data_IF_466244707775
#
_entry.id   IF_466244707775
#
_cell.length_a   1.000
_cell.length_b   1.000
_cell.length_c   1.000
_cell.angle_alpha   90.00
_cell.angle_beta   90.00
_cell.angle_gamma   90.00
#
_symmetry.space_group_name_H-M   'P 1'
#
loop_
_entity.id
_entity.type
_entity.pdbx_description
1 polymer ?
#
# COMPACT_ATOMS: atom_id res chain seq x y z
N UNK A 1 -22.25 -25.67 7.39
CA UNK A 1 -20.75 -24.52 7.21
C UNK A 1 -21.04 -24.22 8.41
N UNK A 2 -19.87 -24.54 9.14
CA UNK A 2 -19.51 -23.78 10.43
C UNK A 2 -19.14 -22.92 10.04
N UNK A 3 -19.64 -21.55 10.48
CA UNK A 3 -18.91 -20.43 10.54
C UNK A 3 -17.50 -20.16 11.39
N UNK A 4 -16.47 -20.64 10.55
CA UNK A 4 -15.28 -20.55 11.36
C UNK A 4 -14.27 -19.52 10.73
N UNK A 5 -14.26 -18.71 11.55
CA UNK A 5 -13.23 -17.55 11.41
C UNK A 5 -13.16 -17.02 13.50
N UNK A 6 -12.10 -16.57 12.83
CA UNK A 6 -11.27 -15.80 14.82
C UNK A 6 -12.21 -14.84 14.99
N UNK A 7 -13.17 -14.07 14.23
CA UNK A 7 -13.93 -12.98 14.09
C UNK A 7 -14.91 -13.56 14.89
N UNK A 8 -15.38 -14.41 14.70
CA UNK A 8 -16.90 -15.37 15.62
C UNK A 8 -16.56 -15.86 17.11
N UNK A 9 -15.21 -16.19 16.96
CA UNK A 9 -14.83 -16.54 18.72
C UNK A 9 -15.01 -15.77 19.58
N UNK A 10 -14.80 -14.42 19.15
CA UNK A 10 -15.06 -12.44 19.77
C UNK A 10 -16.15 -12.33 20.19
N UNK A 11 -16.89 -12.69 19.31
CA UNK A 11 -18.31 -12.49 19.54
C UNK A 11 -19.25 -14.04 20.22
N UNK A 12 -18.95 -14.83 19.85
CA UNK A 12 -19.16 -16.30 20.65
C UNK A 12 -19.28 -15.95 22.81
N UNK A 13 -18.12 -15.51 22.70
CA UNK A 13 -17.60 -15.52 23.92
C UNK A 13 -18.68 -14.20 24.75
N UNK A 14 -18.92 -12.94 24.08
CA UNK A 14 -20.28 -12.41 24.27
C UNK A 14 -21.58 -12.75 24.36
N UNK A 15 -21.79 -13.55 23.60
CA UNK A 15 -23.34 -14.64 23.38
C UNK A 15 -23.46 -15.13 24.54
N UNK A 16 -22.12 -16.10 24.68
CA UNK A 16 -21.96 -17.13 25.76
C UNK A 16 -22.11 -16.59 26.98
N UNK A 17 -21.66 -15.25 27.73
CA UNK A 17 -21.52 -14.65 28.49
C UNK A 17 -23.21 -13.76 28.49
N UNK A 18 -23.56 -13.72 27.81
CA UNK A 18 -25.32 -13.05 27.96
C UNK A 18 -26.13 -14.02 27.63
N UNK A 19 -26.11 -15.62 26.88
CA UNK A 19 -27.02 -17.12 27.34
C UNK A 19 -26.74 -17.60 28.33
N UNK A 20 -25.29 -17.45 29.16
CA UNK A 20 -25.35 -18.36 30.66
C UNK A 20 -26.06 -17.20 31.57
N UNK A 21 -26.61 -16.39 31.40
CA UNK A 21 -27.88 -15.12 31.51
C UNK A 21 -29.07 -15.70 31.89
N UNK A 22 -29.36 -16.77 30.56
CA UNK A 22 -30.74 -17.03 30.54
C UNK A 22 -30.57 -18.55 29.75
N UNK A 23 -31.04 -19.38 30.79
CA UNK A 23 -30.89 -21.07 30.92
C UNK A 23 -31.37 -21.87 30.04
N UNK A 24 -30.64 -23.09 29.92
CA UNK A 24 -31.52 -24.71 30.03
C UNK A 24 -31.45 -25.60 28.54
N UNK A 25 -31.25 -26.79 28.78
CA UNK A 25 -30.42 -27.36 27.58
C UNK A 25 -31.56 -28.33 27.26
N UNK A 26 -31.42 -28.50 25.77
CA UNK A 26 -32.08 -29.99 24.97
C UNK A 26 -31.44 -29.87 23.90
N UNK A 27 -30.51 -30.91 23.48
CA UNK A 27 -31.15 -32.74 23.26
C UNK A 27 -31.30 -32.53 21.23
N UNK A 28 -30.76 -33.54 20.83
CA UNK A 28 -30.80 -33.98 19.49
C UNK A 28 -29.49 -34.41 18.84
N UNK A 29 -29.42 -35.80 18.97
CA UNK A 29 -28.35 -36.74 17.80
C UNK A 29 -28.78 -37.16 16.60
N UNK A 30 -28.42 -36.34 15.67
CA UNK A 30 -29.10 -36.79 14.11
C UNK A 30 -28.29 -36.08 12.94
N UNK A 31 -26.74 -35.99 13.56
CA UNK A 31 -26.20 -34.93 12.61
C UNK A 31 -24.88 -35.08 12.44
N UNK A 32 -24.46 -36.16 12.36
CA UNK A 32 -22.98 -36.83 12.56
C UNK A 32 -22.31 -37.24 11.00
N UNK A 33 -23.20 -37.83 10.37
CA UNK A 33 -22.28 -38.09 8.95
C UNK A 33 -22.44 -37.40 8.12
N UNK A 34 -23.44 -35.97 7.84
CA UNK A 34 -23.07 -35.15 6.89
C UNK A 34 -21.83 -33.77 7.17
N UNK A 35 -21.79 -33.89 8.64
CA UNK A 35 -20.59 -33.20 9.21
C UNK A 35 -18.96 -33.49 8.73
N UNK A 36 -18.93 -34.89 8.21
CA UNK A 36 -17.35 -35.07 8.42
C UNK A 36 -17.75 -34.43 6.75
N UNK A 37 -18.14 -34.63 5.55
CA UNK A 37 -18.39 -34.36 4.21
C UNK A 37 -17.60 -33.24 4.18
N UNK A 38 -18.81 -32.30 5.30
CA UNK A 38 -18.27 -30.75 4.63
C UNK A 38 -17.40 -30.05 5.58
N UNK A 39 -16.50 -31.19 6.53
CA UNK A 39 -15.50 -30.47 7.39
C UNK A 39 -13.93 -30.53 6.24
N UNK A 40 -14.01 -31.65 5.49
CA UNK A 40 -12.83 -31.89 4.66
C UNK A 40 -13.24 -30.96 3.40
N UNK A 41 -14.20 -30.41 2.70
CA UNK A 41 -14.26 -29.40 1.67
C UNK A 41 -13.76 -28.11 2.62
N UNK A 42 -14.01 -28.01 3.93
CA UNK A 42 -13.74 -26.49 4.49
C UNK A 42 -12.15 -26.55 4.51
N UNK A 43 -11.62 -27.52 4.86
CA UNK A 43 -10.58 -27.24 5.47
C UNK A 43 -9.58 -27.22 3.69
N UNK A 44 -9.98 -27.77 2.67
CA UNK A 44 -9.30 -28.00 1.46
C UNK A 44 -9.71 -26.53 0.88
N UNK A 45 -10.52 -25.44 1.07
CA UNK A 45 -11.01 -24.18 0.65
C UNK A 45 -9.87 -23.31 1.14
N UNK A 46 -9.50 -23.15 2.83
CA UNK A 46 -8.79 -22.31 4.07
C UNK A 46 -7.53 -22.59 4.01
N UNK A 47 -6.69 -23.87 2.98
CA UNK A 47 -5.15 -24.37 2.66
C UNK A 47 -4.91 -23.73 1.31
N UNK A 48 -6.14 -23.85 0.08
CA UNK A 48 -5.96 -23.46 -1.02
C UNK A 48 -5.62 -22.09 -0.99
N UNK A 49 -6.42 -20.91 -0.34
CA UNK A 49 -6.56 -19.55 -0.12
C UNK A 49 -5.45 -19.66 0.81
N UNK A 50 -4.92 -19.76 1.73
CA UNK A 50 -3.31 -20.21 2.33
C UNK A 50 -2.35 -20.16 1.27
N UNK A 51 -2.01 -21.14 0.43
CA UNK A 51 -0.78 -20.86 -0.40
C UNK A 51 -1.09 -19.89 -1.62
N UNK A 52 -2.42 -19.36 -2.20
CA UNK A 52 -2.40 -18.41 -2.84
C UNK A 52 -2.35 -17.19 -2.13
N UNK A 53 -2.41 -16.88 -0.94
CA UNK A 53 -2.23 -15.54 -0.62
C UNK A 53 -1.01 -15.78 -0.39
N UNK A 54 0.16 -16.81 0.21
CA UNK A 54 1.29 -16.85 0.21
C UNK A 54 2.10 -16.73 -0.49
N UNK A 55 1.80 -17.49 -2.32
CA UNK A 55 2.50 -17.01 -3.21
C UNK A 55 2.54 -15.83 -3.60
N UNK A 56 1.40 -14.95 -3.58
CA UNK A 56 0.82 -13.45 -3.99
C UNK A 56 1.38 -12.80 -3.10
N UNK A 57 1.46 -12.84 -1.58
CA UNK A 57 2.45 -12.28 -0.90
C UNK A 57 4.28 -11.99 -1.15
N UNK A 58 4.50 -13.41 -1.52
CA UNK A 58 5.75 -13.57 -2.16
C UNK A 58 6.14 -12.55 -3.14
N UNK A 59 5.39 -12.69 -4.18
CA UNK A 59 5.52 -11.90 -5.99
C UNK A 59 5.17 -10.02 -5.12
N UNK A 60 4.34 -10.14 -4.09
CA UNK A 60 4.00 -8.29 -4.16
C UNK A 60 5.34 -8.33 -3.08
N UNK A 61 6.26 -9.02 -2.39
CA UNK A 61 7.52 -8.58 -1.50
C UNK A 61 8.08 -8.27 -2.51
N UNK A 62 8.83 -9.11 -3.73
CA UNK A 62 9.68 -8.77 -4.33
C UNK A 62 9.90 -7.74 -5.47
N UNK A 63 8.76 -7.85 -5.73
CA UNK A 63 8.24 -6.57 -7.04
C UNK A 63 8.52 -5.70 -6.05
N UNK A 64 7.65 -5.05 -5.01
CA UNK A 64 7.39 -3.99 -3.95
C UNK A 64 8.94 -3.86 -3.42
N UNK A 65 10.16 -4.60 -3.34
CA UNK A 65 11.18 -4.23 -2.56
C UNK A 65 11.96 -4.02 -4.04
N UNK A 66 12.70 -4.48 -5.01
CA UNK A 66 13.06 -4.48 -5.78
C UNK A 66 12.86 -2.97 -6.92
N UNK A 67 10.98 -2.89 -7.22
CA UNK A 67 10.27 -2.03 -7.65
C UNK A 67 10.86 -0.50 -6.86
N UNK A 68 10.42 -0.30 -5.79
CA UNK A 68 10.37 1.11 -4.75
C UNK A 68 11.87 1.28 -4.56
N UNK A 69 12.93 0.48 -4.46
CA UNK A 69 14.20 0.49 -4.26
C UNK A 69 15.06 0.71 -5.55
N UNK A 70 14.50 0.64 -6.82
CA UNK A 70 14.93 0.72 -8.50
C UNK A 70 14.76 2.39 -8.20
N UNK A 71 13.24 2.87 -7.94
CA UNK A 71 13.08 4.08 -8.14
C UNK A 71 13.61 5.32 -7.25
N UNK A 72 13.85 4.95 -5.91
CA UNK A 72 14.37 5.98 -5.00
C UNK A 72 15.55 6.04 -5.70
N UNK A 73 16.55 4.92 -6.12
CA UNK A 73 17.90 5.05 -6.61
C UNK A 73 17.91 5.94 -7.59
N UNK A 74 16.97 6.25 -9.21
CA UNK A 74 16.82 6.28 -9.51
C UNK A 74 17.08 8.02 -10.14
N UNK A 75 15.86 8.17 -8.97
CA UNK A 75 15.92 9.56 -8.16
C UNK A 75 17.14 10.00 -7.48
N UNK A 76 17.68 9.46 -7.08
CA UNK A 76 19.02 9.94 -5.92
C UNK A 76 19.90 9.80 -6.82
N UNK A 77 20.55 9.28 -7.96
CA UNK A 77 21.67 9.25 -8.78
C UNK A 77 21.29 10.52 -10.17
N UNK A 78 20.26 10.07 -10.49
CA UNK A 78 20.26 11.70 -11.87
C UNK A 78 19.32 12.80 -11.18
N UNK A 79 20.80 13.86 -11.63
CA UNK A 79 20.30 15.43 -10.88
C UNK A 79 19.25 16.07 -11.80
N UNK A 80 18.86 15.32 -12.71
CA UNK A 80 17.90 15.76 -14.08
C UNK A 80 16.60 15.65 -13.05
N UNK A 81 16.58 14.11 -12.20
CA UNK A 81 15.33 13.78 -11.34
C UNK A 81 14.96 14.41 -9.89
N UNK A 82 15.84 15.01 -9.16
CA UNK A 82 15.57 15.78 -8.45
C UNK A 82 14.77 16.85 -8.29
N UNK A 83 13.69 16.90 -8.26
CA UNK A 83 12.59 18.16 -8.08
C UNK A 83 11.59 18.07 -7.29
N UNK A 84 11.26 18.64 -6.99
CA UNK A 84 9.86 18.48 -5.90
C UNK A 84 8.36 17.61 -6.07
N UNK A 85 8.09 17.38 -7.17
CA UNK A 85 7.38 16.37 -7.17
C UNK A 85 8.12 14.70 -7.37
N UNK A 86 9.20 15.05 -7.73
CA UNK A 86 9.94 13.77 -8.08
C UNK A 86 10.51 12.99 -6.45
N UNK A 87 10.59 14.05 -5.49
CA UNK A 87 10.91 14.10 -4.30
C UNK A 87 9.75 13.67 -3.14
N UNK A 88 8.82 14.01 -3.51
CA UNK A 88 7.53 13.39 -2.96
C UNK A 88 7.17 11.77 -3.81
N UNK A 89 7.39 11.56 -4.90
CA UNK A 89 7.44 10.30 -5.70
C UNK A 89 8.30 9.62 -4.26
N UNK A 90 9.96 9.73 -4.34
CA UNK A 90 10.40 9.08 -3.54
C UNK A 90 10.15 9.23 -1.96
N UNK A 91 9.07 9.95 -1.69
CA UNK A 91 8.75 10.02 0.13
C UNK A 91 7.56 8.86 -0.41
N UNK A 92 6.90 8.59 -1.43
CA UNK A 92 6.04 7.83 -1.73
C UNK A 92 6.50 6.38 -1.39
N UNK A 93 7.68 6.19 -1.95
CA UNK A 93 8.27 4.72 -2.29
C UNK A 93 8.82 4.79 -1.05
N UNK A 94 9.38 5.65 -0.20
CA UNK A 94 9.84 4.76 1.02
C UNK A 94 8.85 4.79 1.86
N UNK A 95 7.66 4.77 1.91
CA UNK A 95 6.34 5.01 2.88
C UNK A 95 6.38 3.14 2.44
N UNK A 96 6.22 2.86 0.85
CA UNK A 96 5.40 1.53 0.01
C UNK A 96 6.74 0.82 0.99
N UNK A 97 8.08 0.60 0.81
CA UNK A 97 9.40 0.35 1.26
C UNK A 97 8.90 -0.38 2.66
N UNK A 98 8.76 0.70 3.56
CA UNK A 98 8.42 0.55 4.83
C UNK A 98 7.31 -0.55 5.14
N UNK A 99 6.31 -0.06 4.06
CA UNK A 99 5.23 -0.85 4.23
C UNK A 99 5.33 -2.13 3.89
N UNK A 100 5.77 -2.89 2.81
CA UNK A 100 6.41 -4.14 2.18
C UNK A 100 7.04 -4.67 3.22
N UNK A 101 8.97 -4.19 3.50
CA UNK A 101 8.99 -4.81 4.21
C UNK A 101 8.98 -5.20 5.99
N UNK A 102 7.90 -4.66 6.57
CA UNK A 102 7.69 -5.18 7.70
C UNK A 102 6.36 -5.41 7.63
N UNK A 103 5.30 -5.27 7.08
CA UNK A 103 3.82 -5.93 6.71
C UNK A 103 3.64 -6.84 6.04
N UNK A 104 4.24 -7.61 5.16
CA UNK A 104 4.47 -8.91 4.39
C UNK A 104 4.92 -9.55 5.20
N UNK A 105 6.29 -9.65 5.61
CA UNK A 105 7.06 -10.71 6.32
C UNK A 105 5.84 -11.21 7.73
N UNK A 106 5.28 -10.22 8.42
CA UNK A 106 4.83 -10.50 9.66
C UNK A 106 3.27 -11.39 9.16
N UNK A 107 2.51 -10.59 8.58
CA UNK A 107 1.64 -11.28 7.65
C UNK A 107 1.48 -12.62 7.01
N UNK A 108 2.49 -12.97 6.71
CA UNK A 108 3.08 -14.20 6.00
C UNK A 108 3.23 -15.15 7.12
N UNK A 109 4.30 -14.93 7.74
CA UNK A 109 4.30 -15.76 9.09
C UNK A 109 3.03 -15.99 9.94
N UNK A 110 2.23 -14.59 10.10
CA UNK A 110 0.86 -14.99 10.83
C UNK A 110 -0.01 -16.62 10.25
N UNK A 111 -0.14 -15.92 8.52
CA UNK A 111 -0.74 -16.80 8.15
C UNK A 111 -0.01 -18.88 7.79
N UNK A 112 0.98 -18.91 8.15
CA UNK A 112 1.44 -19.62 7.56
C UNK A 112 1.49 -20.52 9.10
N UNK A 113 1.75 -19.86 10.61
CA UNK A 113 2.35 -20.57 11.80
C UNK A 113 0.88 -20.45 12.13
N UNK A 114 -0.14 -19.89 12.33
CA UNK A 114 -0.91 -19.30 12.79
C UNK A 114 -1.32 -18.83 14.24
N UNK A 115 -0.09 -17.98 14.28
CA UNK A 115 0.67 -17.89 15.77
C UNK A 115 1.18 -16.61 15.59
N UNK A 116 1.55 -15.80 16.37
CA UNK A 116 1.96 -14.18 16.43
C UNK A 116 3.25 -14.50 17.09
N UNK A 117 4.51 -13.98 16.33
CA UNK A 117 6.11 -14.38 16.32
C UNK A 117 6.25 -13.80 17.18
N UNK A 118 7.33 -14.56 18.51
CA UNK A 118 7.69 -14.10 19.41
C UNK A 118 6.78 -13.68 20.76
N UNK A 119 5.35 -14.48 20.57
CA UNK A 119 4.21 -14.41 21.49
C UNK A 119 4.10 -14.12 22.87
N UNK A 120 5.22 -14.94 23.45
CA UNK A 120 5.29 -14.88 24.93
C UNK A 120 6.22 -13.91 25.59
N UNK A 121 7.02 -13.23 24.53
CA UNK A 121 8.24 -12.09 24.78
C UNK A 121 7.36 -10.62 24.80
N UNK A 122 8.48 -9.82 25.54
CA UNK A 122 8.49 -8.18 25.57
C UNK A 122 8.91 -7.84 23.89
N UNK A 123 9.82 -8.78 23.40
CA UNK A 123 9.83 -8.04 22.20
C UNK A 123 8.28 -8.55 21.31
N UNK A 124 8.35 -9.72 21.79
CA UNK A 124 6.19 -10.10 20.83
C UNK A 124 5.85 -8.70 20.89
N UNK A 125 5.25 -7.95 22.27
CA UNK A 125 4.23 -7.28 22.38
C UNK A 125 4.77 -6.30 21.86
N UNK A 126 6.14 -5.83 21.77
CA UNK A 126 6.63 -4.50 20.94
C UNK A 126 6.45 -4.42 19.17
N UNK A 127 6.77 -5.96 19.19
CA UNK A 127 5.93 -5.42 17.57
C UNK A 127 4.70 -5.86 17.41
N UNK A 128 3.88 -6.66 18.32
CA UNK A 128 2.24 -5.87 18.21
C UNK A 128 2.04 -4.59 18.25
N UNK A 129 2.71 -3.62 19.14
CA UNK A 129 2.18 -2.25 19.20
C UNK A 129 2.74 -1.59 17.97
N UNK A 130 3.95 -1.80 17.35
CA UNK A 130 4.86 -1.45 16.16
C UNK A 130 4.82 -1.56 15.19
N UNK A 131 3.70 -2.60 14.47
CA UNK A 131 3.88 -3.00 13.27
C UNK A 131 2.34 -2.36 12.91
N UNK A 132 1.02 -2.56 13.86
CA UNK A 132 -0.08 -1.89 12.67
C UNK A 132 0.60 0.04 13.10
N UNK A 133 1.02 0.33 13.76
CA UNK A 133 1.45 1.64 13.77
C UNK A 133 1.89 1.94 12.61
N UNK A 134 3.26 0.92 12.36
CA UNK A 134 4.03 1.07 10.78
C UNK A 134 3.07 1.17 9.82
N UNK A 135 2.47 -0.33 9.73
CA UNK A 135 0.99 0.04 8.68
C UNK A 135 0.12 0.96 8.58
N UNK A 136 -0.50 1.74 9.54
CA UNK A 136 -1.23 2.84 9.45
C UNK A 136 -0.26 4.25 9.20
N UNK A 137 0.68 4.08 9.51
CA UNK A 137 1.79 5.82 9.36
C UNK A 137 1.84 5.27 7.74
N UNK A 138 2.95 4.15 7.08
CA UNK A 138 2.73 4.25 5.96
C UNK A 138 1.71 4.52 4.78
N UNK A 139 0.32 4.31 5.37
CA UNK A 139 -0.72 4.21 4.63
C UNK A 139 -1.11 5.52 4.57
N UNK A 140 -1.15 6.27 5.98
CA UNK A 140 -1.03 8.41 6.08
C UNK A 140 0.22 8.67 4.65
N UNK A 141 1.33 8.16 4.89
CA UNK A 141 2.13 8.67 3.93
C UNK A 141 1.48 8.60 2.53
N UNK A 142 1.42 7.53 2.34
CA UNK A 142 0.86 7.41 0.94
C UNK A 142 0.01 8.31 0.53
N UNK A 143 -1.47 8.14 1.16
CA UNK A 143 -2.69 9.34 1.19
C UNK A 143 -2.12 10.95 1.00
N UNK A 144 -1.85 11.21 2.05
CA UNK A 144 -0.89 12.21 1.97
C UNK A 144 -0.12 13.12 0.89
N UNK A 145 0.98 12.13 0.21
CA UNK A 145 1.95 12.74 -0.43
C UNK A 145 0.98 12.42 -1.67
N UNK A 146 -0.29 11.66 -1.77
CA UNK A 146 -0.94 11.74 -3.22
C UNK A 146 -1.90 12.98 -2.80
N UNK A 147 -2.46 13.47 -2.04
CA UNK A 147 -2.80 14.84 -1.72
C UNK A 147 -1.62 16.05 -2.36
N UNK A 148 -0.91 16.43 -1.99
CA UNK A 148 0.58 17.12 -2.17
C UNK A 148 0.72 17.19 -3.30
N UNK A 149 0.87 16.01 -4.32
CA UNK A 149 1.23 15.92 -5.16
C UNK A 149 0.44 16.61 -6.47
N UNK A 150 -1.34 16.25 -6.33
CA UNK A 150 -2.42 17.14 -6.57
C UNK A 150 -1.95 18.44 -6.53
N UNK A 151 -1.94 18.71 -5.18
CA UNK A 151 -1.65 20.26 -5.36
C UNK A 151 -0.77 21.05 -5.60
N UNK A 152 0.32 20.07 -6.00
CA UNK A 152 1.94 20.64 -6.56
C UNK A 152 1.52 20.49 -7.82
N UNK A 153 0.73 19.55 -8.51
CA UNK A 153 0.42 19.69 -10.14
C UNK A 153 -0.66 20.87 -10.57
N UNK A 154 -1.14 21.24 -9.70
CA UNK A 154 -2.25 22.04 -10.06
C UNK A 154 -1.47 23.57 -9.95
N UNK A 155 -0.59 23.67 -9.09
CA UNK A 155 0.36 25.18 -9.10
C UNK A 155 1.17 25.24 -10.16
N UNK A 156 1.83 24.10 -10.64
CA UNK A 156 2.80 23.82 -11.70
C UNK A 156 2.31 24.24 -12.96
N UNK A 157 0.57 24.42 -13.04
CA UNK A 157 -0.18 24.15 -14.29
C UNK A 157 -0.36 26.05 -13.80
N UNK A 158 -0.97 26.30 -13.15
CA UNK A 158 -1.65 28.07 -12.50
C UNK A 158 -0.95 28.79 -12.53
N UNK A 159 1.14 28.68 -12.20
CA UNK A 159 1.95 29.68 -11.75
C UNK A 159 2.75 29.52 -13.32
N UNK A 160 2.62 30.11 -14.18
CA UNK A 160 3.04 30.69 -15.65
C UNK A 160 4.25 30.49 -15.65
N UNK A 161 5.22 32.07 -14.18
CA UNK A 161 5.99 32.16 -14.67
C UNK A 161 6.92 31.64 -13.30
N UNK A 162 6.80 30.50 -12.77
CA UNK A 162 8.03 29.61 -12.27
C UNK A 162 8.49 29.28 -13.13
N UNK A 163 10.08 29.40 -13.33
CA UNK A 163 10.94 28.49 -13.61
C UNK A 163 11.39 27.89 -12.14
N UNK A 164 11.38 26.69 -12.65
CA UNK A 164 11.54 25.35 -11.71
C UNK A 164 12.92 25.63 -11.89
N UNK A 165 13.71 26.36 -10.72
CA UNK A 165 15.21 25.97 -9.87
C UNK A 165 15.40 24.59 -10.55
N UNK A 166 16.81 23.82 -10.53
CA UNK A 166 17.51 23.02 -10.39
C UNK A 166 17.55 22.70 -8.44
N UNK A 167 16.87 21.61 -8.42
CA UNK A 167 16.62 20.88 -7.35
C UNK A 167 15.71 20.96 -6.91
N UNK A 168 15.16 20.49 -5.54
CA UNK A 168 14.26 20.17 -4.65
C UNK A 168 14.24 21.46 -3.80
N UNK A 169 12.70 22.11 -4.13
CA UNK A 169 12.45 22.97 -3.26
C UNK A 169 12.45 23.03 -1.26
N UNK A 170 12.77 23.88 -1.04
CA UNK A 170 12.75 23.66 0.70
C UNK A 170 11.08 23.16 0.95
N UNK A 171 10.38 24.48 0.42
CA UNK A 171 8.91 23.69 0.89
C UNK A 171 8.46 22.60 0.35
N UNK A 172 9.10 21.74 -0.36
CA UNK A 172 8.51 20.16 -0.36
C UNK A 172 9.42 19.55 0.41
N UNK A 173 10.22 19.89 0.81
CA UNK A 173 11.07 19.25 2.12
C UNK A 173 9.94 19.43 3.38
N UNK A 174 10.00 20.84 3.52
CA UNK A 174 8.40 20.88 4.36
C UNK A 174 7.38 20.32 4.52
N UNK A 175 6.85 20.28 3.57
CA UNK A 175 5.55 19.01 2.98
C UNK A 175 5.80 17.91 3.67
N UNK A 176 7.05 16.99 2.67
CA UNK A 176 7.33 15.82 3.27
C UNK A 176 7.57 15.50 4.74
N UNK A 177 8.28 16.67 5.72
CA UNK A 177 8.34 16.53 7.14
C UNK A 177 7.11 16.53 7.50
N UNK A 178 6.56 17.41 6.96
CA UNK A 178 4.72 17.52 7.45
C UNK A 178 3.91 16.12 7.41
N UNK A 179 4.04 15.72 6.02
CA UNK A 179 3.83 14.23 5.76
C UNK A 179 3.80 13.19 7.01
N UNK A 180 5.14 13.21 7.07
CA UNK A 180 5.56 11.94 7.82
C UNK A 180 5.31 12.18 9.25
N UNK A 181 5.34 13.06 10.26
CA UNK A 181 5.19 13.79 10.86
C UNK A 181 3.21 13.70 11.29
N UNK A 182 2.85 13.68 10.77
CA UNK A 182 1.42 14.22 10.51
C UNK A 182 0.88 12.46 10.59
N UNK A 183 1.37 12.08 9.45
CA UNK A 183 1.21 10.06 9.34
C UNK A 183 1.56 9.34 10.70
N UNK A 184 2.47 9.58 11.56
CA UNK A 184 2.82 9.25 12.61
C UNK A 184 1.90 9.47 13.61
N UNK A 185 1.52 10.72 13.86
CA UNK A 185 0.47 11.36 14.92
C UNK A 185 -0.59 10.66 14.95
N UNK A 186 -1.38 10.18 13.44
CA UNK A 186 -2.50 9.78 13.30
C UNK A 186 -2.59 7.94 13.67
N UNK A 187 -1.34 7.90 13.21
CA UNK A 187 -1.16 6.07 13.63
C UNK A 187 -0.69 5.81 15.34
N UNK A 188 -1.06 6.59 15.71
CA UNK A 188 -0.86 6.63 17.61
C UNK A 188 -1.40 5.58 18.19
N UNK A 189 -2.87 6.02 17.92
CA UNK A 189 -3.76 4.91 18.52
C UNK A 189 -3.77 3.41 18.09
N UNK A 190 -3.54 3.18 16.79
CA UNK A 190 -3.01 1.99 17.19
C UNK A 190 -1.59 1.32 17.83
N UNK A 191 -1.17 2.20 18.23
CA UNK A 191 0.39 1.45 19.16
C UNK A 191 -0.24 1.45 20.59
N UNK A 192 -1.20 2.24 20.61
CA UNK A 192 -2.07 2.14 22.03
C UNK A 192 -2.95 0.76 22.27
N UNK A 193 -3.72 0.93 21.84
CA UNK A 193 -4.84 0.12 21.17
C UNK A 193 -4.77 -1.32 21.48
N UNK A 194 -2.99 -1.93 19.87
CA UNK A 194 -2.67 -3.22 20.14
C UNK A 194 -2.08 -3.74 21.39
N UNK A 195 -2.65 -5.21 21.73
CA UNK A 195 -2.18 -5.82 22.75
C UNK A 195 -2.02 -7.38 22.66
N UNK A 196 -1.10 -8.28 23.46
CA UNK A 196 -1.65 -9.49 23.02
C UNK A 196 -2.60 -10.33 23.86
N UNK A 197 -3.46 -10.63 23.11
CA UNK A 197 -4.18 -11.57 24.03
C UNK A 197 -4.40 -12.89 23.86
N UNK A 198 -4.62 -13.70 25.13
CA UNK A 198 -4.13 -15.14 24.58
C UNK A 198 -6.25 -15.58 25.03
N UNK A 199 -6.57 -16.48 23.94
CA UNK A 199 -7.61 -17.56 23.57
C UNK A 199 -7.42 -18.85 23.55
N UNK A 200 -8.32 -19.42 23.97
CA UNK A 200 -8.51 -20.52 23.78
C UNK A 200 -8.95 -21.33 22.66
N UNK A 201 -8.71 -22.51 21.72
CA UNK A 201 -8.70 -22.80 20.43
C UNK A 201 -8.45 -24.46 20.55
N UNK A 202 -9.43 -24.92 20.45
CA UNK A 202 -9.32 -26.59 20.55
C UNK A 202 -8.77 -27.05 21.40
N UNK A 203 -8.96 -27.08 22.51
CA UNK A 203 -7.96 -27.24 24.42
C UNK A 203 -6.64 -26.88 24.12
N UNK A 204 -5.76 -25.22 23.33
CA UNK A 204 -4.90 -24.84 23.33
C UNK A 204 -4.85 -23.48 23.68
N UNK A 205 -4.00 -23.40 23.89
CA UNK A 205 -4.33 -21.84 24.59
C UNK A 205 -3.06 -20.76 23.52
N UNK A 206 -3.86 -19.88 22.79
CA UNK A 206 -3.06 -19.24 21.62
C UNK A 206 -3.01 -17.94 21.86
N UNK A 207 -1.65 -17.00 21.87
CA UNK A 207 -1.69 -16.07 21.56
C UNK A 207 -1.54 -15.01 20.73
N UNK A 208 -2.05 -13.96 20.23
CA UNK A 208 -2.70 -13.60 18.98
C UNK A 208 -2.58 -12.04 18.94
N UNK A 209 -2.45 -10.90 18.51
CA UNK A 209 -2.14 -9.80 18.27
C UNK A 209 -3.45 -8.96 17.81
N UNK A 210 -4.09 -8.42 18.80
CA UNK A 210 -5.69 -8.12 18.50
C UNK A 210 -5.50 -6.43 19.00
N UNK A 211 -6.67 -5.25 18.47
CA UNK A 211 -6.71 -4.22 19.26
C UNK A 211 -8.01 -4.66 20.41
N UNK A 212 -7.36 -4.31 21.73
CA UNK A 212 -7.92 -4.00 22.93
C UNK A 212 -8.54 -3.16 23.38
N UNK A 213 -9.02 -2.35 23.50
CA UNK A 213 -10.02 -0.75 24.06
C UNK A 213 -10.04 -1.41 25.92
N UNK A 214 -9.04 -0.70 25.97
CA UNK A 214 -8.51 -0.48 27.36
C UNK A 214 -9.21 0.24 28.26
N UNK A 215 -9.37 1.69 27.11
CA UNK A 215 -9.96 2.93 27.75
C UNK A 215 -11.37 3.47 27.08
N UNK A 216 -12.14 4.23 27.36
CA UNK A 216 -13.37 4.89 26.87
C UNK A 216 -12.82 5.31 25.37
N UNK A 217 -11.38 6.22 25.22
CA UNK A 217 -11.36 6.99 24.05
C UNK A 217 -11.01 6.25 23.08
N UNK A 218 -10.23 4.39 23.89
CA UNK A 218 -9.74 3.55 23.16
C UNK A 218 -11.35 2.84 22.19
N UNK A 219 -12.14 2.27 23.04
CA UNK A 219 -13.41 2.28 23.08
C UNK A 219 -13.98 2.67 21.74
N UNK A 220 -14.21 4.19 21.49
CA UNK A 220 -14.39 4.86 21.05
C UNK A 220 -13.90 5.00 19.14
N UNK A 221 -12.35 4.66 19.63
CA UNK A 221 -11.89 4.75 18.74
C UNK A 221 -11.45 2.87 17.66
N UNK A 222 -12.08 2.17 18.18
CA UNK A 222 -12.29 0.60 17.91
C UNK A 222 -13.58 1.19 17.15
N UNK A 223 -14.92 1.75 17.70
CA UNK A 223 -16.20 1.64 17.07
C UNK A 223 -15.93 2.86 15.77
N UNK A 224 -15.30 3.30 16.04
CA UNK A 224 -15.22 4.54 14.98
C UNK A 224 -14.55 4.43 14.04
N UNK A 225 -13.43 3.25 14.08
CA UNK A 225 -12.33 3.21 13.05
C UNK A 225 -12.54 3.29 11.77
N UNK A 226 -13.40 1.97 11.52
CA UNK A 226 -13.84 1.92 10.06
C UNK A 226 -14.09 3.15 9.23
N UNK A 227 -15.12 3.79 9.78
CA UNK A 227 -15.56 5.39 9.22
C UNK A 227 -14.79 6.16 9.20
N UNK A 228 -13.79 6.42 10.13
CA UNK A 228 -12.80 6.98 10.47
C UNK A 228 -11.96 7.03 9.15
N UNK A 229 -11.05 5.67 8.70
CA UNK A 229 -10.30 5.41 7.48
C UNK A 229 -10.99 5.08 6.67
N UNK A 230 -12.45 5.27 5.78
CA UNK A 230 -12.60 5.18 4.71
C UNK A 230 -13.02 6.51 4.59
N UNK A 231 -13.40 7.18 5.70
CA UNK A 231 -13.88 9.29 5.01
C UNK A 231 -12.20 10.07 4.90
N UNK A 232 -11.37 9.68 6.15
CA UNK A 232 -10.19 10.13 5.90
C UNK A 232 -9.07 10.20 5.24
N UNK A 233 -9.20 8.18 4.90
CA UNK A 233 -7.78 7.66 4.49
C UNK A 233 -8.27 7.43 3.02
N UNK A 234 -9.80 7.52 2.63
CA UNK A 234 -9.86 7.24 1.54
C UNK A 234 -10.65 8.58 0.63
N UNK A 235 -11.89 8.95 1.11
CA UNK A 235 -12.80 9.83 0.75
C UNK A 235 -12.18 11.35 0.71
N UNK A 236 -11.65 11.70 1.60
CA UNK A 236 -10.67 12.97 1.68
C UNK A 236 -9.66 12.93 0.65
N UNK A 237 -8.90 12.13 0.26
CA UNK A 237 -7.64 12.16 -0.51
C UNK A 237 -7.95 11.81 -1.95
N UNK A 238 -9.25 11.19 -2.43
CA UNK A 238 -9.84 11.50 -3.50
C UNK A 238 -10.66 12.73 -4.02
N UNK A 239 -11.54 13.28 -2.87
CA UNK A 239 -11.85 14.45 -2.61
C UNK A 239 -11.06 15.67 -3.32
N UNK A 240 -10.12 15.61 -2.41
CA UNK A 240 -8.87 16.36 -2.48
C UNK A 240 -8.21 16.55 -4.12
N UNK A 241 -7.81 15.07 -4.36
CA UNK A 241 -7.52 14.71 -5.74
C UNK A 241 -8.72 15.44 -6.84
N UNK A 242 -9.83 14.67 -7.02
CA UNK A 242 -10.48 15.50 -7.71
C UNK A 242 -10.62 16.23 -8.13
N UNK A 243 -10.50 17.73 -6.69
CA UNK A 243 -10.87 18.91 -6.81
C UNK A 243 -9.58 19.49 -7.64
N UNK A 244 -8.44 19.16 -7.20
CA UNK A 244 -7.15 19.80 -8.09
C UNK A 244 -7.04 19.63 -9.68
N UNK A 245 -7.21 18.37 -9.70
CA UNK A 245 -7.56 18.09 -11.22
C UNK A 245 -8.48 18.58 -11.91
N UNK A 246 -9.76 19.02 -11.43
CA UNK A 246 -11.03 19.45 -11.63
C UNK A 246 -10.32 20.80 -12.32
N UNK A 247 -9.70 21.53 -11.18
CA UNK A 247 -8.92 23.03 -11.27
C UNK A 247 -8.06 23.28 -12.65
N UNK A 248 -7.10 22.03 -12.29
CA UNK A 248 -5.72 22.10 -13.58
C UNK A 248 -6.41 21.79 -14.74
N UNK A 249 -7.55 20.61 -14.97
CA UNK A 249 -8.25 21.03 -16.03
C UNK A 249 -9.14 22.54 -16.68
N UNK A 250 -9.37 23.40 -16.01
CA UNK A 250 -10.20 24.49 -16.29
C UNK A 250 -8.89 25.26 -16.73
N UNK A 251 -7.62 25.36 -15.65
CA UNK A 251 -6.80 26.52 -15.78
C UNK A 251 -6.45 25.53 -17.63
N UNK A 252 -5.89 24.27 -17.81
CA UNK A 252 -5.34 23.95 -18.71
C UNK A 252 -6.27 24.48 -20.07
N UNK A 253 -7.54 24.20 -20.26
CA UNK A 253 -8.83 24.86 -21.64
C UNK A 253 -9.09 26.20 -21.11
N UNK A 254 -8.46 27.14 -20.55
CA UNK A 254 -8.26 28.23 -20.35
C UNK A 254 -7.23 28.96 -21.12
N UNK A 255 -5.66 28.45 -20.74
CA UNK A 255 -4.81 28.26 -21.46
C UNK A 255 -4.64 28.08 -22.94
N UNK A 256 -4.92 27.16 -23.55
CA UNK A 256 -5.68 26.59 -24.98
C UNK A 256 -6.65 27.26 -25.78
N UNK A 257 -7.35 27.73 -24.90
CA UNK A 257 -8.03 29.02 -26.03
C UNK A 257 -7.26 30.50 -26.17
N UNK A 258 -6.24 31.09 -25.36
CA UNK A 258 -5.30 32.36 -25.22
C UNK A 258 -4.12 32.18 -26.25
N UNK A 259 -3.60 31.14 -26.37
CA UNK A 259 -1.95 30.71 -26.50
C UNK A 259 -1.62 30.43 -28.48
N UNK A 260 -0.89 31.57 -28.76
CA UNK A 260 -0.89 31.55 -30.47
C UNK A 260 0.77 31.23 -30.04
N UNK A 261 1.79 30.71 -28.92
CA UNK A 261 3.09 30.46 -29.27
C UNK A 261 3.28 29.28 -29.27
N UNK A 262 3.85 28.40 -30.10
CA UNK A 262 4.28 27.59 -30.48
C UNK A 262 5.39 27.01 -29.24
N UNK A 263 6.39 27.53 -28.52
CA UNK A 263 7.50 26.95 -27.54
C UNK A 263 6.69 26.82 -25.99
N UNK A 264 5.56 27.64 -25.77
CA UNK A 264 4.79 27.47 -24.56
C UNK A 264 4.06 26.43 -24.61
N UNK A 265 3.64 25.49 -25.87
CA UNK A 265 3.19 24.29 -25.70
C UNK A 265 3.75 23.20 -25.46
N UNK A 266 5.01 23.15 -25.55
CA UNK A 266 5.75 21.74 -25.09
C UNK A 266 6.37 22.24 -24.08
N UNK A 267 6.20 23.18 -22.91
CA UNK A 267 6.54 23.13 -21.22
C UNK A 267 4.80 22.93 -20.67
N UNK A 268 3.78 23.03 -21.59
CA UNK A 268 2.37 22.70 -21.20
C UNK A 268 2.46 20.92 -21.26
N UNK A 269 2.74 20.43 -22.74
CA UNK A 269 2.79 19.21 -23.25
C UNK A 269 3.62 18.05 -22.01
N UNK A 270 4.45 18.69 -21.41
CA UNK A 270 5.35 17.85 -20.38
C UNK A 270 4.79 17.95 -18.91
N UNK A 271 4.15 19.13 -18.58
CA UNK A 271 3.51 19.30 -17.21
C UNK A 271 2.09 18.49 -17.43
N UNK A 272 1.46 18.49 -18.24
CA UNK A 272 0.18 17.32 -18.65
C UNK A 272 0.90 15.49 -18.85
N UNK A 273 2.19 15.54 -19.17
CA UNK A 273 2.64 13.91 -19.11
C UNK A 273 2.98 13.57 -17.48
N UNK A 274 3.55 14.62 -16.82
CA UNK A 274 3.53 14.62 -15.30
C UNK A 274 2.18 14.91 -14.21
N UNK A 275 1.07 15.20 -14.76
CA UNK A 275 -0.29 15.38 -14.31
C UNK A 275 -0.88 14.03 -14.46
N UNK A 276 -1.01 13.39 -15.82
CA UNK A 276 -1.53 11.81 -16.09
C UNK A 276 -1.06 10.70 -15.17
N UNK A 277 0.65 10.88 -14.99
CA UNK A 277 0.86 10.36 -14.06
C UNK A 277 0.87 9.86 -12.58
N UNK A 278 0.51 11.36 -11.80
CA UNK A 278 -0.28 11.28 -10.70
C UNK A 278 -1.26 11.05 -10.86
N UNK A 279 -2.21 11.38 -11.78
CA UNK A 279 -3.89 10.89 -12.04
C UNK A 279 -3.88 9.64 -12.12
N UNK A 280 -2.62 8.45 -12.70
CA UNK A 280 -3.29 7.42 -12.90
C UNK A 280 -2.47 6.52 -11.49
N UNK A 281 -1.51 7.12 -10.63
CA UNK A 281 -1.59 7.43 -9.17
C UNK A 281 -2.41 6.73 -8.27
N UNK A 282 -3.59 8.22 -8.71
CA UNK A 282 -4.48 8.29 -7.47
C UNK A 282 -5.63 7.32 -8.09
N UNK A 283 -6.08 7.24 -9.82
CA UNK A 283 -6.47 6.18 -9.52
C UNK A 283 -6.74 4.64 -9.49
N UNK A 284 -5.22 4.41 -9.32
CA UNK A 284 -4.98 2.81 -8.81
C UNK A 284 -5.34 2.64 -7.65
N UNK A 285 -4.63 3.83 -6.50
CA UNK A 285 -5.14 3.97 -5.37
C UNK A 285 -6.65 3.69 -5.09
N UNK A 286 -7.28 4.43 -5.50
CA UNK A 286 -8.64 3.99 -5.62
C UNK A 286 -8.97 2.73 -5.77
N UNK A 287 -8.93 1.85 -6.85
CA UNK A 287 -8.83 0.72 -7.34
C UNK A 287 -8.82 -0.29 -6.08
N UNK A 288 -6.95 -0.44 -6.01
CA UNK A 288 -6.77 -0.83 -4.84
C UNK A 288 -7.39 -1.22 -3.07
N UNK A 289 -7.81 0.18 -2.94
CA UNK A 289 -8.26 0.16 -1.36
C UNK A 289 -9.91 0.20 -1.46
N UNK A 290 -10.62 0.29 -2.45
CA UNK A 290 -12.26 0.92 -2.12
C UNK A 290 -12.82 -0.93 -1.95
N UNK A 291 -12.34 -2.16 -2.26
CA UNK A 291 -12.85 -3.51 -1.83
C UNK A 291 -12.29 -3.70 -0.24
N UNK A 292 -11.38 -2.82 0.26
CA UNK A 292 -10.94 -3.00 1.61
C UNK A 292 -11.69 -2.86 2.37
N UNK A 293 -12.16 -1.31 2.08
CA UNK A 293 -13.17 -0.02 2.91
C UNK A 293 -14.76 -0.52 2.10
N UNK A 294 -15.26 -1.23 1.27
CA UNK A 294 -16.27 -1.81 1.44
C UNK A 294 -16.84 -2.83 1.83
N UNK A 295 -15.21 -3.77 2.16
CA UNK A 295 -15.61 -4.79 2.95
C UNK A 295 -15.99 -4.96 4.58
N UNK A 296 -15.08 -3.76 4.84
CA UNK A 296 -15.33 -3.67 6.16
C UNK A 296 -16.73 -2.97 6.56
N UNK A 297 -17.24 -1.70 5.88
CA UNK A 297 -18.12 -1.18 6.44
C UNK A 297 -19.24 -1.82 6.22
N UNK A 298 -19.36 -2.96 4.99
CA UNK A 298 -20.14 -3.86 4.65
C UNK A 298 -20.49 -5.06 5.99
N UNK A 299 -19.60 -5.47 6.90
CA UNK A 299 -19.29 -6.28 7.82
C UNK A 299 -20.13 -5.41 9.24
N UNK A 300 -19.45 -3.70 9.17
CA UNK A 300 -20.15 -2.96 9.91
C UNK A 300 -21.97 -2.93 9.79
N UNK A 301 -22.26 -2.83 8.88
CA UNK A 301 -23.78 -2.31 8.54
C UNK A 301 -24.60 -3.44 8.34
N UNK A 302 -24.35 -4.68 7.55
CA UNK A 302 -24.74 -5.60 7.76
C UNK A 302 -24.77 -6.96 8.47
N UNK A 303 -23.70 -6.84 8.89
CA UNK A 303 -23.66 -8.05 9.62
C UNK A 303 -24.48 -8.07 10.87
N UNK A 304 -25.81 -8.81 11.12
CA UNK A 304 -26.46 -8.85 12.48
C UNK A 304 -26.53 -10.03 12.64
N UNK A 305 -25.96 -10.58 14.59
CA UNK A 305 -25.93 -11.75 14.76
C UNK A 305 -26.99 -13.05 15.06
N UNK A 306 -28.23 -12.69 15.14
CA UNK A 306 -29.07 -13.36 15.24
C UNK A 306 -30.25 -13.48 13.03
N UNK A 307 -29.41 -13.17 12.25
CA UNK A 307 -29.62 -13.42 11.32
C UNK A 307 -29.76 -15.10 10.66
N UNK A 308 -30.74 -15.70 10.04
CA UNK A 308 -30.53 -17.02 9.87
C UNK A 308 -29.77 -16.83 8.24
N UNK A 309 -29.24 -15.63 7.42
CA UNK A 309 -28.04 -15.77 6.50
C UNK A 309 -26.95 -15.42 6.79
N UNK A 310 -26.61 -15.07 8.10
CA UNK A 310 -25.38 -14.57 8.58
C UNK A 310 -24.16 -15.60 8.02
N UNK A 311 -24.12 -16.68 7.56
CA UNK A 311 -22.76 -17.44 7.72
C UNK A 311 -22.69 -17.37 6.51
N UNK A 312 -23.88 -17.18 5.26
CA UNK A 312 -23.86 -16.81 3.76
C UNK A 312 -23.10 -15.61 3.99
N UNK A 313 -23.48 -14.71 4.31
CA UNK A 313 -22.32 -13.53 4.17
C UNK A 313 -21.32 -13.34 5.23
N UNK A 314 -21.35 -14.09 5.92
CA UNK A 314 -19.42 -14.04 6.56
C UNK A 314 -18.47 -14.79 5.69
N UNK A 315 -19.25 -16.03 5.32
CA UNK A 315 -18.39 -16.43 3.90
C UNK A 315 -18.06 -15.68 2.99
N UNK A 316 -19.02 -14.64 2.27
CA UNK A 316 -19.01 -13.88 1.20
C UNK A 316 -17.87 -13.03 1.38
N UNK A 317 -18.19 -11.98 2.95
CA UNK A 317 -16.99 -11.30 3.31
C UNK A 317 -15.97 -11.68 3.80
N UNK A 318 -15.77 -12.90 4.04
CA UNK A 318 -14.03 -13.16 4.08
C UNK A 318 -13.45 -13.66 2.99
N UNK A 319 -14.18 -14.42 1.55
CA UNK A 319 -13.63 -14.29 0.25
C UNK A 319 -13.33 -12.41 -0.39
N UNK A 320 -13.91 -11.37 0.21
CA UNK A 320 -13.73 -10.35 -0.06
C UNK A 320 -12.55 -9.39 0.91
N UNK A 321 -12.78 -10.01 1.96
CA UNK A 321 -11.44 -9.74 2.70
C UNK A 321 -10.37 -10.09 2.07
N UNK A 322 -10.25 -11.45 2.14
CA UNK A 322 -8.77 -11.66 1.17
C UNK A 322 -8.59 -11.24 -0.41
N UNK A 323 -9.60 -11.08 -0.69
CA UNK A 323 -9.14 -10.78 -2.42
C UNK A 323 -8.75 -8.84 -1.90
N UNK A 324 -9.58 -7.77 -1.23
CA UNK A 324 -9.39 -7.10 -0.88
C UNK A 324 -8.37 -6.69 -0.24
N UNK A 325 -7.46 -7.51 1.02
CA UNK A 325 -6.16 -7.06 1.50
C UNK A 325 -5.28 -7.51 0.71
N UNK A 326 -5.33 -8.64 -0.43
CA UNK A 326 -4.12 -8.41 -1.79
C UNK A 326 -4.11 -7.01 -2.66
N UNK A 327 -5.19 -6.88 -2.98
CA UNK A 327 -5.53 -5.51 -3.56
C UNK A 327 -4.94 -4.29 -3.03
N UNK A 328 -4.96 -4.02 -1.52
CA UNK A 328 -4.25 -3.15 -0.86
C UNK A 328 -2.64 -3.09 -0.83
N UNK A 329 -2.26 -4.52 -0.45
CA UNK A 329 -1.19 -4.62 -0.55
C UNK A 329 -0.46 -4.46 -1.87
N UNK A 330 -0.70 -4.47 -3.14
CA UNK A 330 -0.37 -4.43 -4.61
C UNK A 330 -0.32 -2.82 -4.60
N UNK A 331 -1.22 -2.28 -3.92
CA UNK A 331 -0.90 -0.66 -3.90
C UNK A 331 0.65 -0.24 -3.55
N UNK A 332 0.76 -1.30 -2.88
CA UNK A 332 2.56 -0.84 -2.17
C UNK A 332 3.87 -1.15 -3.41
N UNK A 333 3.40 -1.98 -4.40
CA UNK A 333 4.19 -2.39 -5.24
C UNK A 333 3.99 -1.82 -6.80
N UNK A 334 3.20 -1.14 -6.69
CA UNK A 334 2.40 -1.18 -8.27
C UNK A 334 2.76 0.74 -9.09
N UNK A 335 3.06 1.08 -7.86
CA UNK A 335 3.69 2.55 -7.79
C UNK A 335 5.17 3.05 -9.23
N UNK A 336 5.59 1.97 -9.27
CA UNK A 336 7.08 1.76 -9.73
C UNK A 336 6.65 1.72 -11.47
N UNK A 337 5.60 0.40 -11.00
CA UNK A 337 5.05 0.19 -12.53
C UNK A 337 4.63 1.07 -13.24
N UNK A 338 3.69 2.02 -12.85
CA UNK A 338 3.07 2.61 -13.58
C UNK A 338 3.63 3.59 -14.11
N UNK A 339 5.13 4.09 -12.93
CA UNK A 339 5.48 5.63 -13.64
C UNK A 339 6.62 5.07 -14.61
N UNK A 340 6.81 3.86 -14.71
CA UNK A 340 7.80 3.04 -15.95
C UNK A 340 6.56 3.47 -17.15
N UNK A 341 5.28 2.99 -16.78
CA UNK A 341 4.23 2.82 -18.05
C UNK A 341 4.01 4.18 -18.31
N UNK A 342 3.52 5.31 -17.44
CA UNK A 342 3.37 6.64 -18.15
C UNK A 342 4.00 7.49 -18.08
N UNK A 343 5.41 7.69 -17.08
CA UNK A 343 6.38 8.49 -17.65
C UNK A 343 7.19 8.05 -18.31
N UNK A 344 7.44 8.98 -19.78
CA UNK A 344 8.83 8.87 -20.92
C UNK A 344 10.26 8.71 -19.27
N UNK A 345 10.44 9.97 -18.67
CA UNK A 345 11.21 9.87 -18.44
C UNK A 345 11.85 8.76 -17.43
N UNK A 346 11.33 7.96 -16.59
CA UNK A 346 11.20 6.64 -15.69
C UNK A 346 11.43 5.99 -16.67
N UNK A 347 10.72 5.52 -17.66
CA UNK A 347 10.76 4.14 -18.58
C UNK A 347 12.24 4.60 -18.91
N UNK A 348 12.88 6.00 -19.89
CA UNK A 348 14.06 5.72 -20.12
C UNK A 348 15.36 5.21 -19.08
N UNK A 349 14.86 6.01 -17.72
CA UNK A 349 15.90 5.49 -16.72
C UNK A 349 15.93 4.08 -16.56
N UNK A 350 15.32 3.41 -16.06
CA UNK A 350 14.90 2.02 -16.03
C UNK A 350 15.69 1.10 -16.94
N UNK A 351 14.97 1.76 -18.26
CA UNK A 351 15.91 0.88 -19.60
C UNK A 351 17.22 0.90 -19.19
N UNK A 352 17.68 2.24 -19.03
CA UNK A 352 19.62 2.46 -19.23
C UNK A 352 20.17 1.35 -17.84
N UNK A 353 18.87 1.58 -16.95
CA UNK A 353 19.83 0.95 -15.87
C UNK A 353 19.60 -1.00 -16.32
N UNK A 354 18.37 -1.20 -16.69
CA UNK A 354 18.27 -2.48 -16.41
C UNK A 354 18.79 -3.16 -17.74
N UNK A 355 19.75 -2.76 -19.02
CA UNK A 355 20.72 -2.87 -19.65
C UNK A 355 22.00 -2.84 -19.00
N UNK A 356 22.26 -1.84 -17.90
CA UNK A 356 23.86 -1.47 -17.10
C UNK A 356 23.84 -3.25 -16.25
N UNK A 357 22.73 -3.59 -15.75
CA UNK A 357 22.60 -4.61 -14.66
C UNK A 357 22.73 -5.64 -15.96
N UNK A 358 22.37 -5.87 -16.89
CA UNK A 358 22.54 -7.06 -17.76
C UNK A 358 23.69 -7.15 -18.34
N UNK A 359 24.52 -5.99 -18.49
CA UNK A 359 26.26 -5.90 -18.80
C UNK A 359 26.86 -6.25 -17.70
N UNK A 360 26.22 -5.93 -16.38
CA UNK A 360 27.33 -6.13 -15.21
C UNK A 360 26.81 -7.75 -14.95
N UNK A 361 25.41 -8.52 -14.93
CA UNK A 361 25.64 -9.71 -14.57
C UNK A 361 26.06 -10.29 -15.56
N UNK A 362 26.37 -10.05 -16.93
CA UNK A 362 26.95 -11.01 -18.14
C UNK A 362 28.65 -10.76 -17.97
N UNK A 363 29.06 -9.86 -17.54
CA UNK A 363 30.38 -9.76 -16.55
C UNK A 363 30.75 -9.83 -15.79
N UNK A 364 29.58 -10.58 -15.04
CA UNK A 364 30.13 -11.24 -13.55
C UNK A 364 30.40 -13.10 -13.88
N UNK A 365 29.58 -13.42 -14.81
CA UNK A 365 29.31 -14.52 -15.29
C UNK A 365 30.46 -14.94 -16.14
N UNK A 366 31.08 -14.37 -17.00
CA UNK A 366 32.31 -14.30 -17.72
C UNK A 366 33.80 -14.39 -16.32
N UNK A 367 33.07 -14.25 -15.50
CA UNK A 367 34.81 -13.80 -14.90
C UNK A 367 35.24 -15.34 -13.83
N UNK A 368 34.32 -16.19 -14.42
CA UNK A 368 34.70 -17.78 -13.69
C UNK A 368 35.29 -18.42 -14.46
N UNK A 369 35.86 -18.13 -15.50
CA UNK A 369 36.50 -18.71 -16.92
C UNK A 369 37.74 -18.41 -17.46
N UNK A 370 38.38 -17.46 -17.28
CA UNK A 370 39.21 -16.58 -17.85
C UNK A 370 39.88 -15.18 -17.70
N UNK A 371 41.22 -15.45 -17.42
CA UNK A 371 42.25 -14.44 -16.36
C UNK A 371 42.28 -13.23 -17.86
N UNK A 372 42.28 -11.83 -17.68
CA UNK A 372 42.18 -11.00 -18.81
C UNK A 372 43.68 -10.48 -18.77
N UNK A 373 43.91 -10.37 -20.34
CA UNK A 373 44.72 -9.31 -20.74
C UNK A 373 44.28 -8.06 -20.75
N UNK A 374 45.51 -6.90 -20.34
CA UNK A 374 45.10 -5.72 -19.83
C UNK A 374 44.57 -4.88 -21.50
N UNK A 375 43.18 -4.58 -21.16
CA UNK A 375 43.52 -3.73 -22.51
C UNK A 375 42.80 -2.09 -21.69
N UNK A 376 42.85 -0.81 -21.94
CA UNK A 376 42.91 0.30 -21.09
C UNK A 376 41.26 0.46 -21.63
N UNK A 377 40.45 0.94 -20.60
CA UNK A 377 38.89 1.37 -21.23
C UNK A 377 39.36 2.49 -20.55
N UNK A 378 39.15 4.15 -21.17
CA UNK A 378 38.80 5.57 -20.29
C UNK A 378 37.22 5.00 -20.38
N UNK A 379 37.30 5.36 -18.43
CA UNK A 379 35.87 5.72 -17.62
C UNK A 379 35.55 7.04 -17.88
N UNK A 380 34.82 6.99 -19.03
CA UNK A 380 33.80 8.51 -18.46
C UNK A 380 32.52 7.79 -17.68
N UNK A 381 32.13 8.79 -16.90
CA UNK A 381 30.98 8.58 -16.28
C UNK A 381 29.37 8.26 -16.87
N UNK A 382 29.21 7.10 -16.68
CA UNK A 382 27.40 6.77 -17.02
C UNK A 382 26.52 7.83 -16.67
N UNK A 383 26.57 9.03 -15.91
CA UNK A 383 25.82 10.13 -15.29
C UNK A 383 25.27 10.58 -16.97
N UNK A 384 25.71 10.76 -17.41
CA UNK A 384 25.76 11.64 -18.79
C UNK A 384 24.66 11.38 -19.74
N UNK A 385 24.39 9.93 -19.86
CA UNK A 385 23.30 8.96 -20.91
C UNK A 385 21.83 9.24 -20.62
N UNK A 386 21.27 9.75 -19.22
CA UNK A 386 19.92 10.34 -19.23
C UNK A 386 19.85 12.09 -19.41
N UNK A 387 20.80 12.59 -19.36
CA UNK A 387 20.66 13.71 -20.08
C UNK A 387 20.83 13.84 -21.75
N UNK A 388 21.22 13.52 -22.47
CA UNK A 388 21.83 13.27 -23.47
C UNK A 388 20.57 12.69 -24.32
N UNK A 389 19.74 12.46 -24.09
CA UNK A 389 18.53 11.47 -24.55
C UNK A 389 17.22 12.88 -24.32
N UNK A 390 17.22 13.62 -23.62
CA UNK A 390 16.08 15.17 -24.23
C UNK A 390 16.78 15.91 -24.45
N UNK A 391 17.53 15.80 -25.16
CA UNK A 391 18.14 17.25 -25.93
C UNK A 391 18.64 16.60 -27.93
N UNK A 392 17.94 15.81 -28.25
CA UNK A 392 18.13 16.07 -29.42
C UNK A 392 16.95 17.01 -30.20
N UNK A 393 16.98 18.16 -30.67
CA UNK A 393 16.41 18.80 -31.66
C UNK A 393 16.39 18.01 -33.29
N UNK A 394 15.03 17.40 -33.52
CA UNK A 394 14.42 16.90 -34.52
C UNK A 394 15.13 18.55 -35.75
N UNK A 395 16.10 18.86 -36.57
CA UNK A 395 16.41 19.46 -37.76
C UNK A 395 15.45 19.08 -38.93
N UNK A 396 15.94 19.75 -39.91
CA UNK A 396 14.71 20.39 -40.68
C UNK A 396 14.16 19.14 -41.36
#
# INVERSE_FOLDING_TARGET
MRCSTNWMKDERKREEQEATKEGGPRGGESERTHGARRSSKDTSIQDAFKYINTVMSCLIFAVGVIGNATLLRIIYLNKSMRNGPNALIASLALGDLMYVAIDIPINLYKLLAGRWPFAHTAFGLFLCKLFPFLQKASVGITVLNLCVLSVDRYRAVASWSRVQGTGVPTVTVVEIAVIWVLSAVLAVPEAIGFNMVDFEYKNATMTTCMLQPTTPFMTFYRDAKDWWLFGFYFCVPLACSAFFYGLMTCEMLRHEKGSLRLSLSEHLKQRREVAKAVFCLVLIFALCWFPLHLSRLLKRTSYKPHDAHRCELLNFLLVLDYFSLNMATINSCINPIILYFVSKKFKTCFKVKAKLCCFLGSCLCFDAGQRPSRVGVSSQPVTESCESASLRPTGP
#
